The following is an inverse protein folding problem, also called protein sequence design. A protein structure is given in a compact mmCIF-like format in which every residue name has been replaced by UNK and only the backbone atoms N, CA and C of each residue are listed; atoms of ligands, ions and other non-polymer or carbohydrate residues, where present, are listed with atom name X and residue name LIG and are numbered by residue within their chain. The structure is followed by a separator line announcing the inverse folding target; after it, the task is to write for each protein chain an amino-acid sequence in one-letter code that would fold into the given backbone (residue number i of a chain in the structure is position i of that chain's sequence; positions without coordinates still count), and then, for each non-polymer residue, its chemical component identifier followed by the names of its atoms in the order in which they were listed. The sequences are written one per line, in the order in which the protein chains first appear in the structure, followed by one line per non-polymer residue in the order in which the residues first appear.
data_IF_741467560763
#
_entry.id   IF_741467560763
#
_cell.length_a   1.000
_cell.length_b   1.000
_cell.length_c   1.000
_cell.angle_alpha   90.00
_cell.angle_beta   90.00
_cell.angle_gamma   90.00
#
_symmetry.space_group_name_H-M   'P 1'
#
loop_
_entity.id
_entity.type
_entity.pdbx_description
1 polymer ?
#
# COMPACT_ATOMS: atom_id res chain seq x y z
N UNK A 1 -81.51 -42.05 -34.97
CA UNK A 1 -80.89 -42.19 -35.87
C UNK A 1 -81.29 -40.82 -36.54
N UNK A 2 -80.78 -39.50 -36.73
CA UNK A 2 -79.53 -39.30 -36.89
C UNK A 2 -78.92 -38.07 -36.66
N UNK A 3 -77.44 -37.72 -36.79
CA UNK A 3 -77.15 -36.39 -36.59
C UNK A 3 -76.49 -35.85 -38.08
N UNK A 4 -76.80 -35.15 -38.19
CA UNK A 4 -75.82 -34.47 -39.47
C UNK A 4 -74.34 -33.94 -39.01
N UNK A 5 -73.34 -33.94 -40.40
CA UNK A 5 -72.00 -34.13 -40.03
C UNK A 5 -71.37 -32.79 -39.64
N UNK A 6 -70.48 -33.44 -38.82
CA UNK A 6 -69.38 -31.68 -38.10
C UNK A 6 -68.74 -31.68 -39.58
N UNK A 7 -68.42 -30.25 -39.58
CA UNK A 7 -67.64 -29.25 -40.08
C UNK A 7 -66.60 -28.76 -40.06
N UNK A 8 -65.48 -29.59 -39.67
CA UNK A 8 -64.26 -29.52 -39.36
C UNK A 8 -63.21 -29.08 -40.27
N UNK A 9 -63.36 -27.82 -40.79
CA UNK A 9 -62.73 -27.38 -42.25
C UNK A 9 -62.07 -26.05 -41.41
N UNK A 10 -61.59 -25.70 -40.37
CA UNK A 10 -60.23 -24.20 -40.55
C UNK A 10 -58.70 -25.01 -40.25
N UNK A 11 -58.05 -25.12 -41.18
CA UNK A 11 -56.88 -25.20 -40.30
C UNK A 11 -56.31 -23.91 -39.97
N UNK A 12 -56.19 -24.11 -39.10
CA UNK A 12 -55.03 -23.34 -38.00
C UNK A 12 -53.68 -22.29 -38.62
N UNK A 13 -54.41 -21.66 -39.20
CA UNK A 13 -52.65 -20.53 -39.46
C UNK A 13 -51.74 -20.32 -38.11
N UNK A 14 -50.50 -21.16 -38.17
CA UNK A 14 -49.53 -21.42 -37.30
C UNK A 14 -48.99 -20.21 -36.84
N UNK A 15 -49.70 -18.82 -36.35
CA UNK A 15 -48.37 -17.64 -35.82
C UNK A 15 -47.14 -18.02 -35.66
N UNK A 16 -46.49 -17.09 -36.37
CA UNK A 16 -44.88 -17.71 -36.43
C UNK A 16 -44.47 -17.03 -34.83
N UNK A 17 -44.05 -18.32 -34.18
CA UNK A 17 -43.28 -17.86 -33.19
C UNK A 17 -42.92 -16.63 -32.97
N UNK A 18 -42.67 -15.56 -31.94
CA UNK A 18 -41.76 -14.56 -31.30
C UNK A 18 -39.97 -15.11 -31.72
N UNK A 19 -39.27 -14.62 -32.23
CA UNK A 19 -37.85 -15.53 -32.92
C UNK A 19 -37.39 -15.78 -30.76
N UNK A 20 -36.77 -17.16 -31.28
CA UNK A 20 -36.59 -17.07 -29.69
C UNK A 20 -35.41 -16.79 -29.61
N UNK A 21 -34.94 -16.11 -27.67
CA UNK A 21 -33.92 -15.14 -27.78
C UNK A 21 -32.77 -15.84 -27.42
N UNK A 22 -31.97 -16.60 -28.73
CA UNK A 22 -31.44 -17.54 -29.22
C UNK A 22 -29.92 -17.09 -29.32
N UNK A 23 -30.24 -15.98 -29.52
CA UNK A 23 -28.92 -15.10 -29.86
C UNK A 23 -28.19 -13.69 -28.70
N UNK A 24 -28.19 -13.59 -27.33
CA UNK A 24 -28.32 -12.82 -26.48
C UNK A 24 -27.87 -13.19 -25.32
N UNK A 25 -27.65 -14.37 -25.21
CA UNK A 25 -27.14 -15.24 -23.73
C UNK A 25 -25.90 -15.13 -23.75
N UNK A 26 -24.69 -14.87 -24.69
CA UNK A 26 -23.40 -14.92 -24.68
C UNK A 26 -23.02 -13.20 -25.15
N UNK A 27 -24.15 -12.03 -24.12
CA UNK A 27 -23.74 -10.69 -24.05
C UNK A 27 -22.62 -11.40 -22.88
N UNK A 28 -21.29 -10.60 -23.12
CA UNK A 28 -20.37 -10.61 -22.59
C UNK A 28 -20.33 -9.79 -21.35
N UNK A 29 -20.09 -10.25 -20.80
CA UNK A 29 -20.55 -9.73 -18.78
C UNK A 29 -20.13 -8.32 -19.15
N UNK A 30 -20.72 -7.39 -19.69
CA UNK A 30 -20.23 -5.90 -19.70
C UNK A 30 -20.11 -5.43 -18.27
N UNK A 31 -18.84 -5.36 -18.31
CA UNK A 31 -18.02 -5.10 -16.70
C UNK A 31 -18.70 -4.00 -16.84
N UNK A 32 -19.73 -3.51 -15.22
CA UNK A 32 -20.47 -2.58 -15.25
C UNK A 32 -19.82 -1.38 -14.61
N UNK A 33 -19.09 -0.18 -14.56
CA UNK A 33 -18.34 0.55 -13.63
C UNK A 33 -19.37 1.16 -13.59
N UNK A 34 -19.47 2.16 -11.98
CA UNK A 34 -20.29 3.11 -11.42
C UNK A 34 -19.92 4.27 -11.78
N UNK A 35 -20.62 5.19 -11.44
CA UNK A 35 -20.03 6.83 -11.09
C UNK A 35 -19.92 7.06 -9.97
N UNK A 36 -19.37 8.04 -9.45
CA UNK A 36 -19.15 8.78 -8.66
C UNK A 36 -20.49 8.59 -7.64
N UNK A 37 -21.31 9.69 -7.95
CA UNK A 37 -22.54 10.02 -7.60
C UNK A 37 -23.46 8.65 -6.62
N UNK A 38 -22.93 7.57 -8.05
CA UNK A 38 -23.93 6.29 -7.36
C UNK A 38 -23.38 5.77 -6.45
N UNK A 39 -22.33 6.18 -5.94
CA UNK A 39 -21.62 5.11 -4.76
C UNK A 39 -22.14 5.43 -3.62
N UNK A 40 -22.28 4.51 -2.53
CA UNK A 40 -22.85 4.48 -1.32
C UNK A 40 -21.83 5.35 -0.64
N UNK A 41 -22.41 6.21 0.68
CA UNK A 41 -21.76 7.18 1.24
C UNK A 41 -20.36 6.84 1.93
N UNK A 42 -20.25 5.12 2.53
CA UNK A 42 -19.13 5.23 2.77
C UNK A 42 -18.23 4.63 1.96
N UNK A 43 -17.77 4.68 0.30
CA UNK A 43 -17.26 4.89 -0.64
C UNK A 43 -17.31 6.19 -1.14
N UNK A 44 -17.68 7.41 -0.85
CA UNK A 44 -16.99 8.41 -1.48
C UNK A 44 -15.98 9.51 -0.94
N UNK A 45 -14.27 8.57 -0.61
CA UNK A 45 -13.51 9.15 0.04
C UNK A 45 -13.50 10.50 -1.43
N UNK A 46 -13.12 10.42 -2.82
CA UNK A 46 -12.42 11.37 -3.51
C UNK A 46 -13.36 11.95 -4.56
N UNK A 47 -13.67 12.97 -4.44
CA UNK A 47 -15.16 13.46 -5.45
C UNK A 47 -14.55 14.15 -6.38
N UNK A 48 -13.35 13.97 -6.72
CA UNK A 48 -12.62 14.40 -7.93
C UNK A 48 -12.13 12.97 -8.77
N UNK A 49 -12.62 12.33 -8.27
CA UNK A 49 -12.58 10.85 -9.29
C UNK A 49 -13.85 10.36 -9.54
N UNK A 50 -14.47 10.37 -10.62
CA UNK A 50 -15.54 10.38 -11.34
C UNK A 50 -16.42 9.34 -11.71
N UNK A 51 -15.53 8.68 -12.25
CA UNK A 51 -15.75 6.93 -13.25
C UNK A 51 -15.06 5.80 -12.80
N UNK A 52 -14.87 4.70 -13.46
CA UNK A 52 -13.93 3.70 -13.32
C UNK A 52 -14.49 2.81 -11.91
N UNK A 53 -15.28 3.56 -11.25
CA UNK A 53 -15.61 2.76 -9.81
C UNK A 53 -15.92 1.27 -10.27
N UNK A 54 -16.02 -0.09 -9.03
CA UNK A 54 -16.34 -1.07 -9.33
C UNK A 54 -18.00 -0.67 -8.59
N UNK A 55 -18.79 -2.05 -8.96
CA UNK A 55 -20.15 -2.05 -8.41
C UNK A 55 -19.80 -2.88 -6.50
N UNK A 56 -20.53 -2.34 -5.65
CA UNK A 56 -20.33 -2.66 -4.16
C UNK A 56 -20.73 -4.90 -4.45
N UNK A 57 -20.04 -5.49 -4.40
CA UNK A 57 -19.88 -6.88 -4.85
C UNK A 57 -20.29 -7.58 -3.65
N UNK A 58 -20.52 -7.39 -2.59
CA UNK A 58 -20.64 -8.45 -1.28
C UNK A 58 -19.71 -9.67 -1.37
N UNK A 59 -19.12 -10.27 -2.10
CA UNK A 59 -18.45 -11.57 -2.38
C UNK A 59 -16.76 -10.60 -2.55
N UNK A 60 -16.15 -11.22 -2.21
CA UNK A 60 -14.74 -12.10 -2.47
C UNK A 60 -14.19 -11.94 -3.47
N UNK A 61 -14.83 -13.20 -3.65
CA UNK A 61 -14.90 -13.88 -5.31
C UNK A 61 -14.69 -12.54 -6.48
N UNK A 62 -15.98 -11.81 -6.24
CA UNK A 62 -15.87 -10.68 -7.50
C UNK A 62 -14.97 -9.64 -6.90
N UNK A 63 -14.65 -9.61 -5.92
CA UNK A 63 -13.95 -8.59 -5.56
C UNK A 63 -12.70 -8.84 -6.00
N UNK A 64 -11.95 -9.84 -5.45
CA UNK A 64 -10.59 -10.90 -6.16
C UNK A 64 -10.82 -10.58 -7.39
N UNK A 65 -11.70 -10.81 -8.60
CA UNK A 65 -11.95 -11.13 -10.09
C UNK A 65 -11.53 -9.74 -10.58
N UNK A 66 -11.80 -8.37 -9.82
CA UNK A 66 -11.67 -7.38 -10.41
C UNK A 66 -10.13 -7.07 -10.99
N UNK A 67 -9.30 -7.59 -10.15
CA UNK A 67 -7.40 -7.48 -10.51
C UNK A 67 -7.47 -8.03 -12.31
N UNK A 68 -8.15 -8.66 -12.61
CA UNK A 68 -8.23 -8.99 -14.20
C UNK A 68 -9.05 -8.15 -15.30
N UNK A 69 -9.64 -6.94 -14.36
CA UNK A 69 -10.15 -5.89 -15.39
C UNK A 69 -9.55 -4.33 -15.03
N UNK A 70 -9.88 -3.20 -15.88
CA UNK A 70 -9.23 -1.82 -15.65
C UNK A 70 -10.43 -1.39 -14.49
N UNK A 71 -9.78 -0.58 -13.54
CA UNK A 71 -10.85 0.24 -12.69
C UNK A 71 -9.70 1.55 -12.33
N UNK A 72 -10.71 1.96 -11.01
CA UNK A 72 -10.09 3.24 -10.44
C UNK A 72 -9.01 3.00 -9.20
N UNK A 73 -9.08 2.05 -8.76
CA UNK A 73 -8.11 0.68 -8.02
C UNK A 73 -7.48 -0.28 -8.50
N UNK A 74 -7.18 -0.11 -9.64
CA UNK A 74 -6.19 -1.14 -10.57
C UNK A 74 -4.75 -0.36 -10.31
N UNK A 75 -4.61 0.47 -10.52
CA UNK A 75 -2.81 1.28 -10.36
C UNK A 75 -3.16 0.61 -8.90
N UNK A 76 -3.40 0.88 -7.57
CA UNK A 76 -3.83 1.01 -6.29
C UNK A 76 -3.00 -0.02 -5.72
N UNK A 77 -3.95 -1.54 -6.80
CA UNK A 77 -3.67 -2.84 -6.18
C UNK A 77 -2.62 -3.28 -6.94
N UNK A 78 -2.39 -3.17 -7.70
CA UNK A 78 -1.03 -3.71 -8.33
C UNK A 78 0.50 -3.34 -7.87
N UNK A 79 0.51 -1.83 -7.97
CA UNK A 79 1.62 -1.56 -7.11
C UNK A 79 2.34 -1.98 -5.80
N UNK A 80 1.07 -2.00 -5.01
CA UNK A 80 1.66 -2.66 -3.91
C UNK A 80 1.78 -3.73 -3.99
N UNK A 81 0.93 -4.88 -5.09
CA UNK A 81 1.12 -6.30 -4.86
C UNK A 81 2.53 -6.48 -5.70
N UNK A 82 2.54 -6.24 -6.96
CA UNK A 82 3.93 -6.21 -7.22
C UNK A 82 5.14 -5.56 -6.23
N UNK A 83 5.08 -4.62 -5.38
CA UNK A 83 6.57 -4.34 -4.61
C UNK A 83 6.05 -5.53 -3.53
N UNK A 84 5.37 -6.23 -3.44
CA UNK A 84 5.01 -6.70 -1.75
C UNK A 84 5.68 -8.24 -2.49
N UNK A 85 5.74 -8.82 -3.62
CA UNK A 85 6.07 -9.59 -3.94
C UNK A 85 7.84 -9.75 -4.29
N UNK A 86 8.02 -8.01 -4.88
CA UNK A 86 9.89 -7.88 -5.15
C UNK A 86 10.32 -7.99 -3.82
N UNK A 87 10.21 -7.07 -3.04
CA UNK A 87 10.54 -7.25 -1.32
C UNK A 87 10.56 -8.67 -0.74
N UNK A 88 9.61 -9.37 -0.54
CA UNK A 88 9.60 -10.84 -0.35
C UNK A 88 10.88 -11.45 -1.43
N UNK A 89 10.89 -11.40 -2.76
CA UNK A 89 11.82 -12.51 -3.24
C UNK A 89 13.25 -11.46 -3.01
N UNK A 90 13.45 -10.01 -3.11
CA UNK A 90 14.67 -9.45 -2.47
C UNK A 90 15.00 -9.92 -1.39
N UNK A 91 14.34 -10.11 -0.51
CA UNK A 91 14.44 -10.29 0.90
C UNK A 91 15.25 -12.21 1.41
N UNK A 92 14.84 -12.67 0.20
CA UNK A 92 14.69 -14.26 0.34
C UNK A 92 16.57 -14.31 -0.62
N UNK A 93 16.51 -13.50 -1.67
CA UNK A 93 17.98 -13.34 -2.78
C UNK A 93 18.81 -12.81 -1.24
N UNK A 94 18.77 -11.83 -1.20
CA UNK A 94 19.66 -11.19 0.11
C UNK A 94 19.85 -12.18 0.84
N UNK A 95 18.82 -12.91 1.73
CA UNK A 95 19.56 -13.91 2.34
C UNK A 95 20.83 -14.72 2.23
N UNK A 96 20.18 -15.05 0.67
CA UNK A 96 21.33 -16.33 0.51
C UNK A 96 22.54 -15.81 -0.52
N UNK A 97 22.76 -14.74 -0.57
CA UNK A 97 23.65 -13.55 -0.69
C UNK A 97 24.32 -12.99 0.48
N UNK A 98 24.40 -12.87 1.49
CA UNK A 98 24.78 -12.28 2.32
C UNK A 98 25.14 -12.69 3.40
N UNK A 99 24.38 -14.61 3.50
CA UNK A 99 25.10 -15.37 4.64
C UNK A 99 26.02 -16.39 4.24
N UNK A 100 26.32 -16.33 3.64
CA UNK A 100 27.91 -16.79 2.46
C UNK A 100 28.98 -15.41 2.55
N UNK A 101 28.49 -14.24 2.55
CA UNK A 101 29.23 -13.19 1.61
C UNK A 101 30.29 -12.69 2.88
N UNK A 102 30.12 -12.39 4.04
CA UNK A 102 30.64 -12.33 5.42
C UNK A 102 30.64 -13.37 6.21
N UNK A 103 31.74 -14.26 7.00
CA UNK A 103 31.99 -14.45 8.18
C UNK A 103 31.24 -14.22 9.19
N UNK A 104 31.53 -12.55 9.51
CA UNK A 104 30.73 -11.99 10.46
C UNK A 104 29.50 -11.44 10.26
N UNK A 105 28.62 -11.94 9.62
CA UNK A 105 27.65 -11.58 9.50
C UNK A 105 26.59 -12.51 11.10
N UNK A 106 25.66 -11.64 11.60
CA UNK A 106 25.64 -12.23 12.85
C UNK A 106 23.62 -12.60 12.61
N UNK A 107 23.41 -12.98 13.79
CA UNK A 107 21.66 -13.11 13.52
C UNK A 107 21.29 -12.16 13.98
N UNK A 108 21.76 -11.15 14.42
CA UNK A 108 21.32 -9.44 14.70
C UNK A 108 20.99 -8.63 13.44
N UNK A 109 22.25 -9.38 12.37
CA UNK A 109 21.66 -8.29 11.20
C UNK A 109 20.25 -8.66 10.55
N UNK A 110 20.42 -10.44 10.52
CA UNK A 110 19.49 -11.27 9.73
C UNK A 110 18.18 -10.49 10.41
N UNK A 111 18.27 -10.30 12.08
CA UNK A 111 17.06 -9.80 12.73
C UNK A 111 16.70 -8.20 11.99
N UNK A 112 17.72 -7.24 12.09
CA UNK A 112 17.51 -5.73 11.36
C UNK A 112 17.04 -5.98 10.00
N UNK A 113 17.76 -6.65 9.55
CA UNK A 113 16.46 -6.68 7.64
C UNK A 113 15.83 -7.06 7.51
N UNK A 114 15.03 -8.39 8.84
CA UNK A 114 14.10 -9.34 8.73
C UNK A 114 12.75 -8.06 9.23
N UNK A 115 13.18 -6.90 10.43
CA UNK A 115 12.17 -6.05 10.73
C UNK A 115 11.90 -5.21 9.28
N UNK A 116 12.54 -4.90 8.74
CA UNK A 116 12.49 -4.07 7.81
C UNK A 116 11.98 -4.69 6.34
N UNK A 117 12.09 -6.04 6.22
CA UNK A 117 11.26 -6.23 4.78
C UNK A 117 9.78 -7.15 5.14
N UNK A 118 9.91 -7.57 6.70
CA UNK A 118 8.62 -7.73 7.28
C UNK A 118 7.53 -6.47 7.25
N UNK A 119 8.27 -5.61 7.58
CA UNK A 119 7.51 -4.15 7.41
C UNK A 119 6.63 -3.79 6.01
N UNK A 120 7.61 -4.02 5.28
CA UNK A 120 7.66 -3.93 4.10
C UNK A 120 6.35 -4.59 3.52
N UNK A 121 6.71 -5.88 3.51
CA UNK A 121 5.35 -6.92 3.41
C UNK A 121 3.85 -6.73 3.88
N UNK A 122 3.90 -6.49 5.11
CA UNK A 122 2.80 -6.14 5.90
C UNK A 122 2.41 -4.58 5.39
N UNK A 123 3.08 -3.43 4.63
CA UNK A 123 2.62 -2.33 4.38
C UNK A 123 2.01 -2.64 3.13
N UNK A 124 2.95 -3.03 2.40
CA UNK A 124 2.08 -3.09 0.90
C UNK A 124 1.44 -4.65 0.32
N UNK A 125 1.40 -5.73 1.24
CA UNK A 125 0.04 -6.73 1.24
C UNK A 125 -1.00 -6.09 2.02
N UNK A 126 -1.04 -5.54 3.32
CA UNK A 126 -2.34 -5.06 3.79
C UNK A 126 -3.12 -3.98 2.61
N UNK A 127 -2.39 -3.14 2.03
CA UNK A 127 -2.37 -2.34 1.22
C UNK A 127 -3.50 -2.72 0.09
N UNK A 128 -2.30 -3.63 -0.78
CA UNK A 128 -2.97 -3.94 -1.75
C UNK A 128 -4.01 -4.93 -1.49
N UNK A 129 -4.36 -5.46 -0.61
CA UNK A 129 -5.27 -6.30 0.26
C UNK A 129 -6.29 -5.57 0.28
N UNK A 130 -6.54 -4.72 0.76
CA UNK A 130 -7.72 -3.50 1.09
C UNK A 130 -8.09 -3.15 -0.40
N UNK A 131 -7.24 -2.56 -1.34
CA UNK A 131 -7.67 -1.82 -2.36
C UNK A 131 -8.10 -2.99 -3.32
N UNK A 132 -8.28 -4.19 -3.20
CA UNK A 132 -8.46 -5.04 -3.41
C UNK A 132 -9.90 -4.97 -3.33
N UNK A 133 -10.37 -5.78 -1.73
CA UNK A 133 -11.67 -5.76 -1.19
C UNK A 133 -12.17 -4.40 -0.89
N UNK A 134 -11.93 -3.54 -1.14
CA UNK A 134 -12.89 -2.15 -0.73
C UNK A 134 -13.91 -2.08 -1.29
N UNK A 135 -14.47 -2.85 -2.35
CA UNK A 135 -15.78 -3.08 -2.87
C UNK A 135 -16.50 -3.84 -2.45
N UNK A 136 -16.23 -4.53 -1.26
CA UNK A 136 -16.88 -6.03 -0.51
C UNK A 136 -18.34 -5.37 -0.50
N UNK A 137 -18.23 -4.95 0.99
CA UNK A 137 -18.73 -4.62 1.87
C UNK A 137 -18.70 -3.03 2.82
N UNK A 138 -19.82 -2.38 3.46
CA UNK A 138 -19.35 -1.17 4.21
C UNK A 138 -18.14 -1.78 5.83
N UNK A 139 -18.37 -2.86 6.25
CA UNK A 139 -17.74 -3.69 7.34
C UNK A 139 -16.43 -4.07 6.63
N UNK A 140 -16.26 -4.69 6.09
CA UNK A 140 -14.78 -5.45 4.88
C UNK A 140 -14.38 -4.02 4.45
N UNK A 141 -14.59 -2.89 3.90
CA UNK A 141 -13.70 -1.88 3.80
C UNK A 141 -13.04 -1.46 4.89
N UNK A 142 -14.27 -0.95 6.18
CA UNK A 142 -14.01 -0.32 7.37
C UNK A 142 -12.93 -1.36 7.76
N UNK A 143 -12.49 -2.48 7.98
CA UNK A 143 -11.70 -3.19 8.69
C UNK A 143 -10.48 -3.20 7.52
N UNK A 144 -10.68 -3.34 6.67
CA UNK A 144 -9.63 -3.51 5.51
C UNK A 144 -8.67 -2.09 5.46
N UNK A 145 -8.98 -0.77 5.46
CA UNK A 145 -8.70 0.68 5.79
C UNK A 145 -8.05 0.28 7.03
N UNK A 146 -8.48 -0.08 8.46
CA UNK A 146 -7.81 -0.28 9.46
C UNK A 146 -6.37 -0.80 9.31
N UNK A 147 -6.21 -1.86 8.59
CA UNK A 147 -5.70 -2.58 7.88
C UNK A 147 -4.14 -2.55 7.21
N UNK A 148 -5.03 -1.60 6.75
CA UNK A 148 -3.71 -0.37 5.42
C UNK A 148 -3.12 0.62 6.48
N UNK A 149 -4.33 1.28 6.91
CA UNK A 149 -3.33 1.99 8.02
C UNK A 149 -2.13 1.70 9.05
N UNK A 150 -2.48 0.38 9.45
CA UNK A 150 -1.54 -0.62 10.37
C UNK A 150 -0.42 -0.90 9.55
N UNK A 151 -0.37 -0.91 8.27
CA UNK A 151 0.52 -1.29 7.45
C UNK A 151 1.84 -0.38 7.28
N UNK A 152 1.60 0.72 7.12
CA UNK A 152 2.24 1.92 6.90
C UNK A 152 2.98 2.22 8.31
N UNK A 153 2.39 1.97 9.49
CA UNK A 153 2.95 1.99 10.66
C UNK A 153 4.10 0.55 10.48
N UNK A 154 4.18 -0.77 10.44
CA UNK A 154 4.85 -1.24 9.95
C UNK A 154 6.07 -1.15 9.42
N UNK A 155 5.99 -0.51 8.30
CA UNK A 155 7.14 0.00 7.57
C UNK A 155 7.69 1.20 8.10
N UNK A 156 6.95 2.12 8.56
CA UNK A 156 7.89 2.95 9.46
C UNK A 156 8.75 2.56 10.63
N UNK A 157 7.76 1.98 11.48
CA UNK A 157 8.61 1.05 12.48
C UNK A 157 9.84 0.06 12.22
N UNK A 158 9.32 -0.38 11.04
CA UNK A 158 10.85 -1.43 10.23
C UNK A 158 11.80 -0.88 9.84
N UNK A 159 11.79 0.31 9.06
CA UNK A 159 12.65 1.02 8.68
C UNK A 159 13.77 1.51 9.51
N UNK A 160 13.53 1.72 10.83
CA UNK A 160 14.11 2.68 12.54
C UNK A 160 15.31 1.78 12.57
N UNK A 161 14.25 -0.24 12.46
CA UNK A 161 14.95 -1.10 13.33
C UNK A 161 16.51 -1.47 12.60
N UNK A 162 16.76 -1.26 11.16
CA UNK A 162 18.31 -1.53 10.79
C UNK A 162 19.01 0.11 10.63
N UNK A 163 18.47 1.11 10.27
CA UNK A 163 19.14 2.48 10.34
C UNK A 163 19.66 3.21 12.24
N UNK A 164 18.83 2.30 13.02
CA UNK A 164 19.09 2.90 13.99
C UNK A 164 20.43 1.81 14.87
N UNK A 165 19.87 0.63 13.93
CA UNK A 165 21.12 -0.45 14.36
C UNK A 165 22.59 -0.27 14.03
N UNK A 166 22.73 0.16 12.95
CA UNK A 166 24.19 0.15 12.21
C UNK A 166 24.32 1.87 11.99
N UNK A 167 23.51 2.69 12.73
CA UNK A 167 23.90 4.70 13.06
C UNK A 167 24.28 4.30 14.35
N UNK A 168 23.93 3.89 15.98
CA UNK A 168 24.21 3.33 16.53
C UNK A 168 24.75 2.59 17.46
N UNK A 169 25.23 1.54 16.54
CA UNK A 169 26.10 0.66 16.90
C UNK A 169 26.93 0.63 18.38
N UNK A 170 27.56 1.72 18.13
CA UNK A 170 28.92 1.92 19.13
C UNK A 170 28.28 2.81 20.56
N UNK A 171 26.78 3.12 20.53
CA UNK A 171 26.00 3.09 21.24
C UNK A 171 24.61 2.69 21.82
N UNK A 172 25.01 1.95 22.40
CA UNK A 172 23.76 0.59 22.31
C UNK A 172 22.27 1.18 23.76
N UNK A 173 23.16 2.36 24.50
CA UNK A 173 22.02 3.06 25.16
C UNK A 173 21.12 3.97 24.52
N UNK A 174 21.60 4.94 23.37
CA UNK A 174 21.15 5.89 23.00
C UNK A 174 19.80 4.93 21.63
N UNK A 175 20.97 3.71 21.19
CA UNK A 175 19.92 2.65 20.12
C UNK A 175 18.94 2.05 20.79
N UNK A 176 18.54 1.36 21.96
CA UNK A 176 18.23 1.08 23.15
C UNK A 176 16.53 2.21 23.22
N UNK A 177 16.76 3.37 23.49
CA UNK A 177 16.07 4.80 23.58
C UNK A 177 15.47 5.14 22.26
N UNK A 178 15.94 5.40 21.22
CA UNK A 178 15.64 5.69 20.34
C UNK A 178 14.38 4.64 19.72
N UNK A 179 15.18 3.12 19.77
CA UNK A 179 13.89 2.35 19.21
C UNK A 179 12.73 2.25 20.11
N UNK A 180 12.86 2.43 21.20
CA UNK A 180 11.43 2.37 22.61
C UNK A 180 10.99 3.56 22.06
N UNK A 181 11.05 4.78 22.04
CA UNK A 181 10.47 5.71 21.02
C UNK A 181 9.64 5.52 19.75
N UNK A 182 10.44 5.03 19.17
CA UNK A 182 9.77 4.58 17.76
C UNK A 182 8.78 3.49 17.75
N UNK A 183 8.46 2.60 18.83
CA UNK A 183 7.72 1.43 19.13
C UNK A 183 6.81 2.44 19.87
N UNK A 184 6.56 2.81 20.87
CA UNK A 184 5.93 3.25 21.09
C UNK A 184 4.83 4.58 20.14
N UNK A 185 5.72 5.47 19.66
CA UNK A 185 5.02 6.33 18.66
C UNK A 185 4.15 5.48 18.20
N UNK A 186 5.29 4.31 17.31
CA UNK A 186 3.85 3.52 16.65
C UNK A 186 2.90 2.88 17.17
N UNK A 187 2.92 2.50 18.29
CA UNK A 187 1.94 1.86 18.98
C UNK A 187 0.82 2.79 19.12
N UNK A 188 1.36 4.32 19.73
CA UNK A 188 0.06 4.93 19.59
C UNK A 188 -0.53 5.68 18.23
N UNK A 189 -0.18 5.52 17.02
CA UNK A 189 -0.38 5.57 15.47
C UNK A 189 -1.48 4.38 15.61
N UNK A 190 -1.15 3.21 15.62
CA UNK A 190 -1.64 2.24 15.27
C UNK A 190 -3.09 2.39 16.28
N UNK A 191 -3.29 3.07 17.70
CA UNK A 191 -4.72 2.86 18.43
C UNK A 191 -4.70 4.05 17.91
N UNK A 192 -4.85 5.21 17.39
CA UNK A 192 -5.27 6.19 16.77
C UNK A 192 -5.83 5.99 15.13
N UNK A 193 -5.31 4.95 14.29
CA UNK A 193 -5.83 4.13 13.08
C UNK A 193 -6.92 3.82 13.26
N UNK A 194 -6.98 3.46 14.37
CA UNK A 194 -8.05 2.37 14.66
C UNK A 194 -9.60 2.75 14.83
N UNK A 195 -9.41 4.24 15.69
CA UNK A 195 -10.32 5.09 15.48
C UNK A 195 -11.80 4.93 14.55
N UNK A 196 -12.70 5.13 14.85
CA UNK A 196 -13.72 5.41 13.44
C UNK A 196 -14.13 6.42 12.48
N UNK A 197 -13.59 7.76 13.61
CA UNK A 197 -13.83 8.79 12.58
C UNK A 197 -12.43 9.56 11.57
N UNK A 198 -11.11 8.30 12.33
CA UNK A 198 -9.65 9.21 11.60
C UNK A 198 -10.09 8.29 10.41
N UNK A 199 -10.73 7.28 9.76
CA UNK A 199 -10.77 7.52 7.98
C UNK A 199 -11.78 7.91 7.72
N UNK A 200 -12.54 9.10 7.91
CA UNK A 200 -13.37 10.04 6.90
C UNK A 200 -12.92 10.53 6.20
N UNK A 201 -13.25 11.37 5.27
CA UNK A 201 -12.32 12.43 4.27
C UNK A 201 -11.73 13.75 4.99
N UNK A 202 -12.70 14.11 5.50
CA UNK A 202 -11.91 15.13 6.74
C UNK A 202 -10.86 14.86 7.44
N UNK A 203 -10.73 13.73 7.39
CA UNK A 203 -9.62 13.07 8.61
C UNK A 203 -8.33 13.01 7.88
N UNK A 204 -8.55 13.20 6.70
CA UNK A 204 -7.12 12.93 5.29
C UNK A 204 -5.50 13.62 5.78
N UNK A 205 -6.29 15.04 5.79
CA UNK A 205 -4.84 15.47 6.24
C UNK A 205 -3.77 15.92 7.46
N UNK A 206 -4.74 15.01 8.36
CA UNK A 206 -4.52 14.61 10.02
C UNK A 206 -3.83 13.40 9.65
N UNK A 207 -4.37 12.28 9.24
CA UNK A 207 -3.77 11.30 9.08
C UNK A 207 -2.87 11.41 7.94
N UNK A 208 -2.34 12.15 7.22
CA UNK A 208 -1.01 12.90 6.38
C UNK A 208 -0.02 13.29 7.47
N UNK A 209 -0.42 13.89 8.07
CA UNK A 209 0.43 14.79 9.19
C UNK A 209 0.89 13.49 10.47
N UNK A 210 0.12 12.80 10.53
CA UNK A 210 0.08 12.11 12.03
C UNK A 210 1.39 10.61 11.17
N UNK A 211 1.49 10.39 9.97
CA UNK A 211 1.95 9.76 9.41
C UNK A 211 3.51 10.11 8.65
N UNK A 212 3.78 11.38 8.12
CA UNK A 212 4.34 12.19 8.18
C UNK A 212 4.81 12.45 9.42
N UNK A 213 4.51 12.84 10.60
CA UNK A 213 5.27 12.83 12.07
C UNK A 213 6.01 11.72 12.84
N UNK A 214 5.28 10.81 12.59
CA UNK A 214 6.36 9.11 13.03
C UNK A 214 7.36 8.87 12.00
N UNK A 215 7.37 9.52 10.68
CA UNK A 215 8.52 9.19 10.00
C UNK A 215 9.21 10.14 10.09
N UNK A 216 8.99 11.72 10.70
CA UNK A 216 9.92 12.95 10.63
C UNK A 216 10.47 12.48 12.19
N UNK A 217 9.93 12.19 13.21
CA UNK A 217 10.40 11.68 14.01
C UNK A 217 11.84 11.31 14.76
N UNK A 218 12.28 10.41 12.84
CA UNK A 218 14.03 10.38 12.54
C UNK A 218 14.72 11.41 12.72
N UNK A 219 14.52 13.03 12.16
CA UNK A 219 15.24 13.65 12.42
C UNK A 219 15.85 13.69 13.73
N UNK A 220 15.21 13.39 14.47
CA UNK A 220 15.68 13.58 16.07
C UNK A 220 16.86 12.87 16.78
N UNK A 221 16.81 11.38 16.51
CA UNK A 221 18.00 10.59 16.31
C UNK A 221 19.13 10.91 15.54
N UNK A 222 18.71 11.04 14.17
CA UNK A 222 19.96 11.97 13.52
C UNK A 222 21.06 13.43 13.57
N UNK A 223 20.19 14.31 13.65
CA UNK A 223 19.94 15.75 14.56
C UNK A 223 21.28 15.19 15.98
N UNK A 224 20.82 14.45 16.75
CA UNK A 224 21.54 14.33 17.76
C UNK A 224 22.83 13.70 17.46
N UNK A 225 22.83 12.43 16.70
CA UNK A 225 24.01 11.69 15.90
C UNK A 225 25.08 12.77 15.55
N UNK A 226 24.50 13.70 14.40
CA UNK A 226 25.20 14.65 13.88
C UNK A 226 25.99 15.99 14.90
N UNK A 227 25.82 16.43 15.86
CA UNK A 227 25.18 17.51 16.83
C UNK A 227 26.67 16.49 17.67
N UNK A 228 26.45 15.54 18.11
CA UNK A 228 27.54 15.65 19.60
C UNK A 228 27.78 13.93 19.16
N UNK A 229 27.98 13.00 17.77
CA UNK A 229 28.97 11.86 17.64
C UNK A 229 29.85 11.61 16.65
N UNK A 230 28.68 11.75 15.58
CA UNK A 230 30.05 11.84 13.96
C UNK A 230 29.61 12.99 13.05
N UNK A 231 30.55 12.94 12.02
CA UNK A 231 30.75 14.40 10.94
C UNK A 231 29.31 13.17 10.34
N UNK A 232 28.86 14.44 9.71
CA UNK A 232 27.83 13.83 8.45
C UNK A 232 28.57 12.42 7.25
N UNK A 233 30.02 12.54 7.10
CA UNK A 233 30.41 11.77 6.04
C UNK A 233 30.57 10.16 7.03
N UNK A 234 30.54 10.36 8.30
CA UNK A 234 31.17 8.92 9.33
C UNK A 234 29.46 8.59 9.27
N UNK A 235 28.15 9.55 9.46
CA UNK A 235 27.19 9.01 9.83
C UNK A 235 26.48 8.52 8.58
N UNK A 236 27.03 8.85 7.31
CA UNK A 236 26.19 8.64 6.23
C UNK A 236 26.86 7.47 5.41
N UNK A 237 28.16 6.74 5.75
CA UNK A 237 28.86 5.67 5.70
C UNK A 237 28.17 4.29 6.65
N UNK A 238 28.15 4.93 8.17
CA UNK A 238 27.35 3.91 9.14
C UNK A 238 25.79 4.24 8.89
N UNK A 239 24.91 4.41 8.19
CA UNK A 239 23.63 4.30 8.42
C UNK A 239 22.78 4.99 6.59
N UNK A 240 23.96 4.87 5.83
CA UNK A 240 23.56 5.43 4.44
C UNK A 240 22.58 6.64 4.20
N UNK A 241 23.29 7.78 5.60
CA UNK A 241 21.92 8.75 5.65
C UNK A 241 21.35 9.32 4.48
N UNK A 242 21.91 9.52 3.45
CA UNK A 242 21.85 10.47 2.19
C UNK A 242 20.60 9.79 1.51
N UNK A 243 20.64 8.62 1.68
CA UNK A 243 19.51 7.54 1.12
C UNK A 243 18.21 7.75 2.21
N UNK A 244 18.85 7.48 3.51
CA UNK A 244 17.62 8.09 4.39
C UNK A 244 16.92 9.23 4.45
N UNK A 245 17.50 10.42 3.76
CA UNK A 245 17.11 11.57 3.71
C UNK A 245 16.29 11.40 2.00
N UNK A 246 16.31 11.02 1.22
CA UNK A 246 15.69 10.58 -0.13
C UNK A 246 14.57 9.93 0.24
N UNK A 247 14.68 8.57 1.00
CA UNK A 247 13.18 8.21 1.39
C UNK A 247 12.39 9.03 2.53
N UNK A 248 13.23 9.86 3.06
CA UNK A 248 11.99 10.71 3.56
C UNK A 248 11.45 12.30 2.65
N UNK A 249 12.22 12.64 1.79
CA UNK A 249 11.93 13.40 0.80
C UNK A 249 10.95 12.94 0.15
N UNK A 250 10.88 11.51 -0.51
CA UNK A 250 9.81 11.17 -0.88
C UNK A 250 8.62 10.73 -0.50
N UNK A 251 8.70 10.09 1.12
CA UNK A 251 7.37 10.04 1.87
C UNK A 251 6.78 11.23 1.72
N UNK A 252 7.61 12.36 2.39
CA UNK A 252 6.74 13.70 2.24
C UNK A 252 6.07 13.94 1.26
N UNK A 253 6.50 14.26 0.48
CA UNK A 253 6.53 14.33 -1.45
C UNK A 253 5.37 13.42 -1.52
N UNK A 254 4.93 12.58 -1.56
CA UNK A 254 3.83 11.58 -1.59
C UNK A 254 2.46 11.75 -0.50
N UNK A 255 3.00 11.99 0.54
CA UNK A 255 1.66 12.42 1.53
C UNK A 255 0.97 13.81 1.58
N UNK A 256 1.99 14.52 0.51
CA UNK A 256 1.71 15.96 0.02
C UNK A 256 0.86 15.48 -1.04
N UNK A 257 1.03 15.09 -2.01
CA UNK A 257 0.33 14.81 -3.05
C UNK A 257 -1.16 14.16 -2.72
N UNK A 258 -0.94 13.02 -1.63
CA UNK A 258 -2.53 11.75 -1.30
C UNK A 258 -3.44 13.81 -0.42
N UNK A 259 -2.24 14.43 0.10
CA UNK A 259 -3.32 15.10 0.98
C UNK A 259 -3.98 16.54 -0.09
N UNK A 260 -3.05 16.82 -0.83
CA UNK A 260 -3.93 17.88 -1.58
C UNK A 260 -4.68 17.34 -2.92
N UNK A 261 -5.03 16.04 -2.62
CA UNK A 261 -5.33 15.26 -3.95
C UNK A 261 -5.00 16.09 -5.59
N UNK A 262 -3.95 16.27 -5.79
CA UNK A 262 -3.05 15.98 -7.35
C UNK A 262 -2.72 15.11 -8.23
N UNK A 263 -2.79 15.09 -9.19
CA UNK A 263 -3.29 16.29 -10.03
C UNK A 263 -4.57 16.09 -10.29
N UNK A 264 -5.55 14.55 -9.74
CA UNK A 264 -6.65 14.74 -9.94
C UNK A 264 -7.84 16.09 -10.30
N UNK A 265 -8.01 17.15 -8.84
CA UNK A 265 -8.44 18.07 -8.34
C UNK A 265 -8.38 19.27 -9.32
N UNK A 266 -7.23 19.17 -9.81
CA UNK A 266 -7.26 20.11 -10.97
C UNK A 266 -7.52 20.07 -12.73
N UNK A 267 -7.39 18.63 -12.67
CA UNK A 267 -8.14 18.21 -13.73
C UNK A 267 -8.92 16.60 -13.28
N UNK A 268 -9.89 16.82 -13.21
CA UNK A 268 -11.49 16.04 -13.07
C UNK A 268 -11.57 15.08 -14.19
N UNK A 269 -11.77 13.54 -14.27
CA UNK A 269 -11.67 12.69 -15.12
C UNK A 269 -10.48 12.14 -16.07
N UNK A 270 -9.81 13.53 -15.96
CA UNK A 270 -8.55 12.51 -16.83
C UNK A 270 -7.50 11.88 -16.09
N UNK A 271 -7.71 11.50 -14.48
CA UNK A 271 -7.02 10.70 -14.11
C UNK A 271 -7.39 9.83 -12.73
N UNK A 272 -8.93 9.46 -13.80
CA UNK A 272 -9.98 8.29 -12.82
C UNK A 272 -9.10 7.34 -12.63
N UNK A 273 -8.34 6.83 -13.72
CA UNK A 273 -8.11 5.42 -13.90
C UNK A 273 -6.30 5.63 -14.01
N UNK A 274 -5.51 6.42 -14.25
CA UNK A 274 -4.35 6.58 -13.88
C UNK A 274 -3.85 7.92 -13.49
N UNK A 275 -2.84 8.13 -12.77
CA UNK A 275 -1.60 8.82 -12.72
C UNK A 275 -2.55 10.02 -10.92
N UNK A 276 -3.91 9.12 -10.36
CA UNK A 276 -4.79 9.99 -9.57
C UNK A 276 -3.72 10.29 -8.44
N UNK A 277 -3.68 11.23 -7.33
CA UNK A 277 -2.83 11.32 -6.10
C UNK A 277 -2.39 10.55 -5.13
N UNK A 278 -3.36 9.00 -5.07
CA UNK A 278 -3.03 8.16 -4.46
C UNK A 278 -2.68 7.12 -5.20
N UNK A 279 -2.65 6.73 -5.85
CA UNK A 279 -1.63 6.23 -7.12
C UNK A 279 -0.29 6.53 -6.58
N UNK A 280 -0.29 7.83 -7.11
CA UNK A 280 1.27 8.01 -7.25
C UNK A 280 1.89 8.70 -5.55
N UNK A 281 1.19 8.55 -4.60
CA UNK A 281 1.25 8.01 -3.44
C UNK A 281 2.23 6.46 -3.45
N UNK A 282 1.30 5.70 -3.68
CA UNK A 282 1.88 4.21 -3.51
C UNK A 282 3.08 4.06 -4.34
N UNK A 283 3.31 4.66 -5.66
CA UNK A 283 4.32 4.36 -6.53
C UNK A 283 5.60 5.00 -5.59
N UNK A 284 5.57 6.16 -5.31
CA UNK A 284 6.64 6.95 -3.88
C UNK A 284 6.76 5.96 -2.95
N UNK A 285 6.35 5.84 -2.24
CA UNK A 285 5.90 4.56 -1.37
C UNK A 285 6.84 2.90 -1.73
N UNK A 286 7.20 3.19 -2.83
CA UNK A 286 7.84 2.06 -3.09
C UNK A 286 9.44 2.64 -3.71
N UNK A 287 9.65 3.42 -3.74
CA UNK A 287 10.36 4.50 -4.07
C UNK A 287 11.15 4.75 -2.92
N UNK A 288 10.74 5.19 -2.23
CA UNK A 288 10.82 5.57 -0.72
C UNK A 288 11.75 4.56 0.09
N UNK A 289 10.91 2.69 -0.28
CA UNK A 289 11.72 1.53 0.23
C UNK A 289 12.93 0.92 -0.33
N UNK A 290 12.76 1.70 -2.02
CA UNK A 290 13.90 0.85 -2.48
C UNK A 290 14.91 1.90 -1.87
N UNK A 291 14.68 3.08 -1.99
CA UNK A 291 15.93 4.04 -1.12
C UNK A 291 16.53 3.77 0.00
N UNK A 292 15.88 3.27 1.08
CA UNK A 292 15.92 2.63 2.29
C UNK A 292 16.65 1.64 2.20
N UNK A 293 16.72 0.42 1.32
CA UNK A 293 17.14 -0.30 1.10
C UNK A 293 18.40 -0.38 0.42
N UNK A 294 18.68 0.04 0.07
CA UNK A 294 19.58 0.63 -0.63
C UNK A 294 20.70 1.37 0.31
N UNK A 295 20.41 2.00 1.00
CA UNK A 295 20.74 2.75 2.36
C UNK A 295 21.32 1.86 3.14
N UNK A 296 20.54 0.91 3.44
CA UNK A 296 20.55 -0.35 4.52
C UNK A 296 21.68 -1.46 3.74
N UNK A 297 21.66 -1.62 2.87
CA UNK A 297 22.93 -2.51 2.07
C UNK A 297 24.38 -1.63 2.07
N UNK A 298 24.05 -0.24 1.88
CA UNK A 298 25.30 -0.07 2.21
C UNK A 298 25.96 0.54 3.48
N UNK A 299 24.81 0.48 4.60
CA UNK A 299 25.21 0.49 6.13
C UNK A 299 25.99 -1.09 6.38
N UNK A 300 25.14 -1.88 6.11
CA UNK A 300 26.01 -3.74 6.45
C UNK A 300 27.11 -3.41 5.75
N UNK A 301 27.73 -3.08 4.31
CA UNK A 301 28.95 -3.01 4.04
C UNK A 301 29.65 -2.33 4.49
N UNK A 302 29.30 -1.56 5.03
CA UNK A 302 30.46 -0.75 5.94
C UNK A 302 30.71 -1.24 7.19
N UNK A 303 29.90 -1.78 8.26
CA UNK A 303 29.43 -2.34 9.52
C UNK A 303 30.48 -3.60 9.13
N UNK A 304 30.76 -4.48 8.37
CA UNK A 304 31.24 -5.51 8.28
C UNK A 304 32.55 -5.34 7.35
N UNK A 305 33.12 -4.32 7.06
CA UNK A 305 34.13 -3.82 6.84
C UNK A 305 35.27 -3.40 8.00
N UNK A 306 36.38 -3.87 7.56
CA UNK A 306 37.34 -3.92 8.34
C UNK A 306 37.49 -2.48 9.55
N UNK A 307 36.73 -1.89 9.23
CA UNK A 307 36.61 -0.43 10.64
C UNK A 307 35.03 -0.42 10.58
N UNK A 308 33.98 -1.07 10.30
CA UNK A 308 32.98 -0.04 10.56
C UNK A 308 32.48 -0.98 11.77
N UNK A 309 32.36 -2.07 12.23
CA UNK A 309 32.07 -2.39 13.20
C UNK A 309 33.02 -1.88 14.58
N UNK A 310 34.22 -1.28 14.40
CA UNK A 310 35.05 -0.52 15.96
C UNK A 310 34.33 0.47 16.46
N UNK A 311 34.28 0.30 17.85
CA UNK A 311 34.25 1.44 18.20
C UNK A 311 35.41 1.86 19.33
#
# INVERSE_FOLDING_TARGET
MSNPPDNSGLRARRQPEPPKETLSSAAASTIKHILYHDLPPWRKDNAFILTGYRPTSNSFSQSFSSLLYLHNETVNIWSHLLGAIFFTLTSLTLYSLFHPRYETASSADILVFSSFFLGAFLCLGMSATYHAICNHSHEVARVGNKLDYTGIVFLIVGSYVPALWYGFFCKPALMTVYLACICLLGAGCIMVSWFEHFRTPAWRPYRALMFVGLGLSGVLPIFHALATLYTFKELNERMGLSWVILQGALYIFGAFLYAARWPERQFPRTFDLLGSSHQLFHILILFAAAAHLYGMIKAFDFHHSKFGSQC
#
